data_IF_858288023567
#
_entry.id   IF_858288023567
#
_cell.length_a   1.000
_cell.length_b   1.000
_cell.length_c   1.000
_cell.angle_alpha   90.00
_cell.angle_beta   90.00
_cell.angle_gamma   90.00
#
_symmetry.space_group_name_H-M   'P 1'
#
loop_
_entity.id
_entity.type
_entity.pdbx_description
1 polymer ?
#
# COMPACT_ATOMS: atom_id res chain seq x y z
N UNK A 1 13.20 15.58 16.41
CA UNK A 1 14.53 14.62 16.67
C UNK A 1 14.13 13.84 17.86
N UNK A 2 12.61 13.46 18.08
CA UNK A 2 12.12 12.68 19.31
C UNK A 2 11.35 11.53 18.63
N UNK A 3 10.84 11.40 17.15
CA UNK A 3 10.08 10.57 16.76
C UNK A 3 10.94 9.29 16.74
N UNK A 4 11.84 9.00 16.32
CA UNK A 4 13.08 7.84 16.66
C UNK A 4 12.59 6.43 17.31
N UNK A 5 12.42 7.13 18.31
CA UNK A 5 12.23 6.44 19.50
C UNK A 5 11.49 5.42 19.99
N UNK A 6 10.09 6.03 19.73
CA UNK A 6 8.51 5.01 19.47
C UNK A 6 8.78 4.05 18.87
N UNK A 7 9.45 4.03 17.65
CA UNK A 7 9.51 2.52 16.58
C UNK A 7 10.22 1.50 16.89
N UNK A 8 11.12 1.30 18.02
CA UNK A 8 11.98 0.50 18.51
C UNK A 8 11.52 -0.38 19.38
N UNK A 9 10.42 -0.22 20.45
CA UNK A 9 9.69 -0.83 21.65
C UNK A 9 8.94 -2.20 20.97
N UNK A 10 8.96 -3.03 20.32
CA UNK A 10 8.16 -4.05 20.00
C UNK A 10 9.60 -5.49 20.04
N UNK A 11 9.46 -6.19 21.32
CA UNK A 11 10.26 -7.01 21.77
C UNK A 11 9.16 -7.56 22.58
N UNK A 12 8.47 -8.49 21.27
CA UNK A 12 7.70 -10.02 21.78
C UNK A 12 8.80 -11.05 20.90
N UNK A 13 9.12 -11.89 21.55
CA UNK A 13 9.77 -13.26 21.18
C UNK A 13 9.51 -13.31 19.78
N UNK A 14 10.14 -12.82 18.54
CA UNK A 14 9.68 -14.00 17.25
C UNK A 14 10.31 -15.39 17.17
N UNK A 15 9.34 -16.31 16.87
CA UNK A 15 9.65 -17.26 16.28
C UNK A 15 10.51 -16.67 14.91
N UNK A 16 11.78 -17.00 15.28
CA UNK A 16 12.93 -16.60 14.11
C UNK A 16 12.04 -17.33 12.84
N UNK A 17 11.39 -17.03 11.81
CA UNK A 17 11.22 -17.63 10.02
C UNK A 17 12.46 -17.13 9.77
N UNK A 18 12.93 -18.77 9.80
CA UNK A 18 14.11 -18.74 8.70
C UNK A 18 13.77 -18.55 7.22
N UNK A 19 12.30 -17.73 6.53
CA UNK A 19 11.87 -17.83 5.45
C UNK A 19 13.04 -16.35 4.77
N UNK A 20 14.06 -16.49 4.82
CA UNK A 20 15.39 -15.73 4.22
C UNK A 20 14.59 -14.73 2.88
N UNK A 21 14.53 -15.79 2.24
CA UNK A 21 13.80 -14.92 0.84
C UNK A 21 12.25 -14.60 1.02
N UNK A 22 12.67 -13.10 0.42
CA UNK A 22 11.34 -12.73 -0.26
C UNK A 22 10.17 -13.19 -0.64
N UNK A 23 10.89 -14.11 -1.60
CA UNK A 23 9.99 -15.27 -2.89
C UNK A 23 9.21 -16.39 -2.37
N UNK A 24 9.81 -16.53 -1.41
CA UNK A 24 9.13 -17.78 -0.13
C UNK A 24 8.38 -17.86 0.50
N UNK A 25 7.65 -16.02 0.52
CA UNK A 25 7.32 -15.75 1.78
C UNK A 25 5.67 -16.08 1.38
N UNK A 26 4.63 -16.28 2.20
CA UNK A 26 3.38 -16.55 1.89
C UNK A 26 3.07 -14.79 1.96
N UNK A 27 1.65 -15.36 0.91
CA UNK A 27 0.90 -14.21 0.15
C UNK A 27 0.20 -13.86 1.32
N UNK A 28 -0.17 -14.38 2.29
CA UNK A 28 -0.94 -14.19 3.49
C UNK A 28 -0.41 -14.17 4.99
N UNK A 29 -0.63 -13.44 5.80
CA UNK A 29 -0.11 -14.03 7.54
C UNK A 29 -0.88 -14.79 7.54
N UNK A 30 0.02 -16.29 8.35
CA UNK A 30 -0.27 -17.26 8.40
C UNK A 30 -1.18 -17.59 9.68
N UNK A 31 -1.70 -18.48 10.42
CA UNK A 31 -2.71 -18.95 10.93
C UNK A 31 -2.02 -18.71 12.38
N UNK A 32 -2.96 -17.81 13.15
CA UNK A 32 -1.93 -17.34 14.46
C UNK A 32 -0.88 -16.02 14.65
N UNK A 33 -0.65 -15.58 13.40
CA UNK A 33 0.08 -14.71 13.76
C UNK A 33 0.10 -13.85 13.33
N UNK A 34 0.48 -12.41 13.70
CA UNK A 34 0.44 -11.24 13.70
C UNK A 34 1.36 -10.92 12.90
N UNK A 35 1.10 -9.33 11.89
CA UNK A 35 2.04 -8.71 11.00
C UNK A 35 1.31 -6.95 11.87
N UNK A 36 2.81 -6.23 12.22
CA UNK A 36 2.54 -4.97 12.72
C UNK A 36 3.12 -4.15 11.47
N UNK A 37 3.11 -2.95 10.92
CA UNK A 37 3.26 -2.42 9.62
C UNK A 37 2.81 -0.66 10.21
N UNK A 38 3.95 -0.22 9.52
CA UNK A 38 3.83 1.18 10.11
C UNK A 38 4.66 1.91 9.17
N UNK A 39 3.91 2.95 8.82
CA UNK A 39 5.13 3.68 7.01
C UNK A 39 4.83 5.16 7.22
N UNK A 40 5.88 5.69 6.55
CA UNK A 40 6.13 7.12 6.64
C UNK A 40 6.01 7.63 4.81
N UNK A 41 4.97 8.80 4.77
CA UNK A 41 4.53 9.13 3.36
C UNK A 41 4.60 10.76 3.43
N UNK A 42 6.07 10.90 2.53
CA UNK A 42 6.59 12.13 2.40
C UNK A 42 5.30 12.32 0.93
N UNK A 43 4.76 13.24 1.05
CA UNK A 43 3.97 13.61 -0.27
C UNK A 43 3.51 14.81 -0.57
N UNK A 44 4.23 15.09 -1.98
CA UNK A 44 4.63 16.85 -2.42
C UNK A 44 3.41 16.95 -3.12
N UNK A 45 2.17 17.62 -2.21
CA UNK A 45 1.18 18.05 -3.48
C UNK A 45 1.58 19.49 -3.80
N UNK A 46 1.54 19.09 -5.51
CA UNK A 46 1.07 20.45 -5.80
C UNK A 46 0.14 20.83 -6.65
N UNK A 47 -0.85 22.03 -6.22
CA UNK A 47 -2.12 22.39 -6.00
C UNK A 47 -1.80 23.64 -7.12
N UNK A 48 -0.99 23.98 -8.23
CA UNK A 48 -0.74 24.94 -9.00
C UNK A 48 -0.67 25.77 -8.92
N UNK A 49 -1.03 26.70 -7.53
CA UNK A 49 -0.71 27.98 -7.05
C UNK A 49 0.44 27.64 -5.52
N UNK A 50 0.16 26.70 -4.90
CA UNK A 50 0.94 26.25 -3.90
C UNK A 50 1.38 24.96 -3.48
N UNK A 51 2.55 24.67 -3.51
CA UNK A 51 2.94 23.55 -3.26
C UNK A 51 3.12 23.23 -1.73
N UNK A 52 2.67 22.11 -1.02
CA UNK A 52 2.37 21.60 0.10
C UNK A 52 3.32 20.22 0.29
N UNK A 53 4.13 20.90 1.48
CA UNK A 53 4.69 19.25 1.99
C UNK A 53 3.75 18.33 2.87
N UNK A 54 3.31 17.42 2.57
CA UNK A 54 2.34 16.78 3.87
C UNK A 54 3.10 15.63 3.96
N UNK A 55 2.98 15.01 5.47
CA UNK A 55 3.44 13.98 5.89
C UNK A 55 2.81 13.17 6.60
N UNK A 56 2.26 12.05 6.12
CA UNK A 56 1.75 10.91 6.92
C UNK A 56 2.23 9.74 7.52
N UNK A 57 1.58 9.54 8.82
CA UNK A 57 2.38 8.09 9.34
C UNK A 57 1.06 7.42 9.34
N UNK A 58 1.66 5.94 9.06
CA UNK A 58 0.50 4.99 8.31
C UNK A 58 0.57 3.99 9.69
N UNK A 59 -0.34 3.41 10.44
CA UNK A 59 -0.52 2.12 11.28
C UNK A 59 -1.34 1.25 10.74
N UNK A 60 -0.34 -0.17 10.72
CA UNK A 60 -1.91 -1.09 10.84
C UNK A 60 -1.13 -2.72 11.02
N UNK A 61 -2.00 -3.51 11.21
CA UNK A 61 -2.15 -4.75 11.51
C UNK A 61 -2.86 -5.75 10.83
N UNK A 62 -2.09 -6.57 10.34
CA UNK A 62 -2.37 -8.03 9.61
C UNK A 62 -2.34 -9.02 10.72
N UNK A 63 -3.72 -10.24 10.92
CA UNK A 63 -3.78 -11.73 11.54
C UNK A 63 -4.11 -12.62 10.44
N UNK A 64 -3.46 -13.57 10.61
CA UNK A 64 -4.19 -15.03 10.57
C UNK A 64 -4.98 -15.35 11.04
N UNK A 65 -5.93 -15.54 10.48
CA UNK A 65 -7.12 -16.01 11.34
C UNK A 65 -7.22 -17.52 10.84
N UNK A 66 -7.00 -18.09 9.45
CA UNK A 66 -7.01 -19.32 9.32
C UNK A 66 -6.09 -19.53 8.27
N UNK A 67 -5.81 -21.04 7.45
CA UNK A 67 -4.87 -21.50 6.65
C UNK A 67 -4.72 -20.51 5.56
N UNK A 68 -5.86 -19.66 5.37
CA UNK A 68 -6.31 -19.00 4.20
C UNK A 68 -6.85 -17.92 3.87
N UNK A 69 -7.19 -17.48 5.19
CA UNK A 69 -7.55 -16.11 5.72
C UNK A 69 -7.10 -14.98 6.60
N UNK A 70 -6.88 -14.19 6.34
CA UNK A 70 -6.10 -12.50 6.76
C UNK A 70 -7.21 -11.53 6.98
N UNK A 71 -7.22 -11.07 8.15
CA UNK A 71 -7.74 -9.97 8.61
C UNK A 71 -6.57 -8.65 8.57
N UNK A 72 -6.96 -7.42 7.60
CA UNK A 72 -6.68 -6.54 8.12
C UNK A 72 -7.03 -4.93 8.82
N UNK A 73 -6.58 -4.50 9.51
CA UNK A 73 -7.36 -2.89 9.79
C UNK A 73 -5.78 -2.29 9.96
N UNK A 74 -5.99 -0.67 9.84
CA UNK A 74 -5.07 0.19 9.40
C UNK A 74 -5.27 1.52 9.49
N UNK A 75 -4.96 2.17 10.10
CA UNK A 75 -5.25 3.76 10.26
C UNK A 75 -4.05 4.90 9.76
N UNK A 76 -4.49 6.25 9.25
CA UNK A 76 -3.74 7.48 9.81
C UNK A 76 -4.28 8.33 10.51
N UNK A 77 -3.72 8.00 12.02
CA UNK A 77 -4.03 9.22 12.97
C UNK A 77 -3.57 10.97 12.12
N UNK A 78 -3.70 11.62 12.63
CA UNK A 78 -3.86 13.24 12.04
C UNK A 78 -2.65 14.30 13.35
N UNK A 79 -1.49 14.19 12.10
CA UNK A 79 -0.62 14.57 13.44
C UNK A 79 -0.92 16.40 13.68
N UNK A 80 -2.04 16.59 14.34
CA UNK A 80 -2.69 18.15 14.70
C UNK A 80 -3.11 18.35 15.86
N UNK A 81 -3.25 19.59 16.57
CA UNK A 81 -3.61 19.70 17.70
C UNK A 81 -4.95 19.59 18.39
N UNK A 82 -6.01 18.94 17.58
CA UNK A 82 -7.45 18.73 17.51
C UNK A 82 -7.77 17.52 17.42
N UNK A 83 -6.74 16.02 17.30
CA UNK A 83 -6.77 14.76 17.26
C UNK A 83 -7.39 14.45 16.15
N UNK A 84 -7.47 13.21 16.00
CA UNK A 84 -8.27 12.58 14.59
C UNK A 84 -7.88 11.31 13.65
N UNK A 85 -8.27 11.33 12.55
CA UNK A 85 -7.64 10.46 11.60
C UNK A 85 -7.99 10.50 9.84
N UNK A 86 -7.17 10.72 9.23
CA UNK A 86 -7.03 11.14 8.01
C UNK A 86 -7.80 9.93 7.21
N UNK A 87 -7.35 8.81 7.75
CA UNK A 87 -7.76 7.13 7.17
C UNK A 87 -8.25 6.26 8.36
N UNK A 88 -9.34 5.19 8.05
CA UNK A 88 -9.21 3.81 8.51
C UNK A 88 -9.43 3.23 7.75
N UNK A 89 -8.84 1.94 7.41
CA UNK A 89 -9.36 0.58 6.59
C UNK A 89 -9.39 -0.43 7.34
N UNK A 90 -10.56 -1.35 6.45
CA UNK A 90 -9.87 -2.91 6.98
C UNK A 90 -10.20 -3.28 5.66
N UNK A 91 -9.26 -4.75 5.97
CA UNK A 91 -9.05 -5.62 4.75
C UNK A 91 -9.11 -6.88 5.37
N UNK A 92 -9.94 -7.77 4.46
CA UNK A 92 -9.90 -9.38 4.18
C UNK A 92 -9.47 -10.04 3.10
N UNK A 93 -8.17 -10.97 3.17
CA UNK A 93 -7.23 -11.30 2.13
C UNK A 93 -7.68 -12.65 2.17
N UNK A 94 -8.11 -13.58 0.89
CA UNK A 94 -8.05 -15.04 1.00
C UNK A 94 -6.83 -15.40 -0.23
N UNK A 95 -6.44 -16.79 0.66
CA UNK A 95 -5.41 -17.10 -0.26
C UNK A 95 -6.44 -18.29 -1.37
N UNK A 96 -6.63 -17.96 -2.24
CA UNK A 96 -7.53 -18.96 -3.60
C UNK A 96 -6.69 -19.94 -3.92
N UNK A 97 -5.33 -19.72 -4.25
CA UNK A 97 -4.23 -21.02 -4.54
C UNK A 97 -3.01 -20.38 -3.70
N UNK A 98 -1.88 -21.24 -3.83
CA UNK A 98 -0.39 -20.49 -3.10
C UNK A 98 0.23 -19.64 -3.88
N UNK A 99 -0.09 -19.24 -4.94
CA UNK A 99 0.52 -17.99 -5.79
C UNK A 99 -0.65 -17.18 -6.22
N UNK A 100 -1.58 -17.02 -5.38
CA UNK A 100 -3.24 -16.49 -5.65
C UNK A 100 -3.61 -15.94 -4.65
N UNK A 101 -3.98 -14.81 -4.13
CA UNK A 101 -4.57 -14.05 -3.22
C UNK A 101 -5.37 -13.36 -3.74
N UNK A 102 -7.00 -13.07 -3.50
CA UNK A 102 -7.91 -11.91 -3.57
C UNK A 102 -8.20 -11.66 -2.04
N UNK A 103 -8.08 -10.08 -2.75
CA UNK A 103 -8.27 -9.36 -1.43
C UNK A 103 -9.54 -8.23 -1.75
N UNK A 104 -10.59 -7.91 -0.54
CA UNK A 104 -11.26 -6.94 -0.58
C UNK A 104 -10.57 -5.82 0.40
N UNK A 105 -10.21 -4.83 0.31
CA UNK A 105 -10.37 -3.56 1.11
C UNK A 105 -11.38 -2.77 1.57
N UNK A 106 -11.60 -1.87 2.42
CA UNK A 106 -12.83 -0.86 2.68
C UNK A 106 -12.27 0.11 3.17
N UNK A 107 -12.59 1.40 3.56
CA UNK A 107 -12.41 2.34 4.76
C UNK A 107 -13.35 3.52 4.50
N UNK A 108 -12.63 4.50 5.01
CA UNK A 108 -13.16 5.92 5.56
C UNK A 108 -12.12 7.07 5.57
N UNK A 109 -12.43 8.02 4.86
CA UNK A 109 -11.41 9.08 5.04
C UNK A 109 -11.46 10.22 5.59
N UNK A 110 -11.32 10.78 6.28
CA UNK A 110 -11.22 12.42 6.63
C UNK A 110 -10.00 13.17 6.14
N UNK A 111 -10.52 13.87 5.25
CA UNK A 111 -9.50 15.22 4.29
C UNK A 111 -9.99 16.77 4.75
N UNK A 112 -10.46 16.63 5.79
CA UNK A 112 -11.18 17.95 6.17
C UNK A 112 -9.82 19.06 5.62
N UNK A 113 -8.92 18.73 6.17
CA UNK A 113 -7.59 19.85 6.41
C UNK A 113 -6.88 20.16 4.75
N UNK A 114 -7.57 19.36 3.61
CA UNK A 114 -7.52 19.48 2.51
C UNK A 114 -8.35 20.02 1.42
N UNK A 115 -9.71 20.70 1.82
CA UNK A 115 -10.68 21.06 1.52
C UNK A 115 -11.55 20.03 0.86
N UNK A 116 -11.27 18.71 0.94
CA UNK A 116 -11.94 17.66 0.94
C UNK A 116 -13.24 17.66 2.00
N UNK A 117 -13.98 16.49 1.64
CA UNK A 117 -15.06 16.15 2.71
C UNK A 117 -14.99 14.88 2.78
N UNK A 118 -15.77 14.19 3.64
CA UNK A 118 -15.24 12.76 4.29
C UNK A 118 -15.83 11.63 3.19
N UNK A 119 -14.68 10.78 2.94
CA UNK A 119 -15.40 9.46 1.74
C UNK A 119 -15.58 8.25 2.30
N UNK A 120 -15.63 7.51 1.66
CA UNK A 120 -15.89 5.82 1.28
C UNK A 120 -15.27 5.40 0.18
N UNK A 121 -14.05 4.35 0.75
CA UNK A 121 -13.81 4.05 -0.06
C UNK A 121 -13.43 2.47 -0.21
N UNK A 122 -13.90 1.83 -1.42
CA UNK A 122 -13.30 0.11 -1.17
C UNK A 122 -12.52 -0.52 -2.49
N UNK A 123 -12.38 -1.42 -2.61
CA UNK A 123 -11.65 -1.89 -3.69
C UNK A 123 -11.16 -3.55 -3.56
N UNK A 124 -11.39 -3.92 -4.51
CA UNK A 124 -11.24 -5.47 -5.27
C UNK A 124 -9.86 -5.82 -5.49
N UNK A 125 -8.77 -6.39 -5.04
CA UNK A 125 -6.96 -6.70 -4.94
C UNK A 125 -7.20 -8.09 -5.31
N UNK A 126 -5.94 -8.18 -6.61
CA UNK A 126 -5.37 -9.96 -6.40
C UNK A 126 -3.87 -9.53 -6.00
N UNK A 127 -3.50 -10.16 -5.42
CA UNK A 127 -1.97 -10.72 -5.28
C UNK A 127 -1.64 -12.09 -5.81
N UNK A 128 -0.81 -11.70 -6.46
CA UNK A 128 -0.03 -13.20 -7.58
C UNK A 128 1.39 -12.96 -7.31
N UNK A 129 1.64 -14.12 -7.57
CA UNK A 129 3.44 -14.39 -7.20
C UNK A 129 3.41 -15.75 -8.27
N UNK A 130 3.85 -15.61 -9.09
CA UNK A 130 4.68 -17.03 -10.04
C UNK A 130 6.06 -16.81 -10.08
N UNK A 131 6.32 -17.65 -9.57
CA UNK A 131 8.28 -17.76 -9.85
C UNK A 131 8.16 -17.91 -11.68
N UNK A 132 9.58 -17.43 -11.87
CA UNK A 132 10.05 -17.66 -13.62
C UNK A 132 10.98 -18.17 -13.45
N UNK A 133 12.53 -17.59 -12.69
CA UNK A 133 13.65 -18.07 -12.88
C UNK A 133 13.76 -18.71 -11.78
N UNK A 134 14.30 -19.75 -11.29
CA UNK A 134 14.56 -20.91 -10.28
C UNK A 134 15.27 -19.83 -9.15
N UNK A 135 13.99 -19.50 -8.43
CA UNK A 135 13.90 -18.59 -7.27
C UNK A 135 14.87 -17.22 -6.78
N UNK A 136 14.98 -16.52 -8.42
CA UNK A 136 15.60 -15.33 -8.27
C UNK A 136 14.15 -14.18 -8.73
N UNK A 137 13.01 -14.58 -9.58
CA UNK A 137 12.17 -13.90 -10.26
C UNK A 137 11.38 -14.41 -9.91
N UNK A 138 9.72 -13.10 -9.69
CA UNK A 138 8.67 -13.55 -9.64
C UNK A 138 8.17 -12.35 -10.76
N UNK A 139 7.31 -13.27 -11.19
CA UNK A 139 6.17 -12.27 -11.33
C UNK A 139 5.06 -12.15 -10.38
N UNK A 140 4.50 -10.54 -10.47
CA UNK A 140 4.43 -10.62 -9.38
C UNK A 140 3.12 -9.33 -9.70
N UNK A 141 1.53 -9.29 -9.07
CA UNK A 141 0.55 -8.51 -8.04
C UNK A 141 0.99 -7.06 -7.04
N UNK A 142 0.49 -6.48 -7.13
CA UNK A 142 0.57 -5.29 -6.03
C UNK A 142 1.96 -5.22 -5.20
N UNK A 143 1.90 -4.00 -4.30
CA UNK A 143 2.76 -4.38 -3.56
C UNK A 143 2.96 -5.12 -2.63
N UNK A 144 4.08 -5.88 -2.00
CA UNK A 144 4.97 -6.66 -1.39
C UNK A 144 3.74 -6.72 0.25
N UNK A 145 3.36 -5.60 0.45
CA UNK A 145 3.03 -4.77 1.95
C UNK A 145 1.44 -5.07 2.30
N UNK A 146 1.30 -5.61 3.33
CA UNK A 146 -0.37 -5.29 4.04
C UNK A 146 -1.04 -3.89 4.34
N UNK A 147 -0.76 -2.48 3.63
CA UNK A 147 -0.93 -1.53 3.90
C UNK A 147 -2.02 -1.11 3.29
N UNK A 148 -3.15 -0.69 3.17
CA UNK A 148 -4.46 -0.31 2.52
C UNK A 148 -3.94 0.67 1.50
N UNK A 149 -4.38 0.17 0.48
CA UNK A 149 -4.50 1.11 -0.75
C UNK A 149 -5.98 1.37 -0.48
N UNK A 150 -6.15 2.57 -0.06
CA UNK A 150 -7.35 3.62 0.09
C UNK A 150 -7.39 4.28 -1.03
N UNK A 151 -8.39 4.16 -1.79
CA UNK A 151 -8.86 4.60 -3.58
C UNK A 151 -7.96 5.78 -3.55
N UNK A 152 -7.56 6.32 -5.14
CA UNK A 152 -6.86 7.39 -5.51
C UNK A 152 -7.59 8.44 -4.72
N UNK A 153 -7.01 9.32 -4.02
CA UNK A 153 -7.65 10.67 -3.32
C UNK A 153 -7.32 11.33 -4.25
N UNK A 154 -8.86 11.97 -4.67
CA UNK A 154 -9.34 12.63 -5.81
C UNK A 154 -9.75 13.94 -5.05
N UNK A 155 -9.03 14.54 -4.76
CA UNK A 155 -9.21 16.23 -4.89
C UNK A 155 -8.77 16.73 -6.85
N UNK A 156 -9.05 17.82 -6.89
CA UNK A 156 -8.53 18.38 -8.41
C UNK A 156 -7.37 18.18 -8.66
N UNK A 157 -6.30 18.06 -7.20
CA UNK A 157 -5.24 17.46 -7.43
C UNK A 157 -4.98 15.61 -7.20
N UNK A 158 -4.63 15.02 -8.03
CA UNK A 158 -4.73 13.84 -7.63
C UNK A 158 -3.25 13.03 -6.52
N UNK A 159 -3.78 12.57 -5.34
CA UNK A 159 -3.12 12.12 -4.56
C UNK A 159 -3.20 10.91 -5.09
N UNK A 160 -2.28 9.94 -6.07
CA UNK A 160 -2.09 8.93 -6.84
C UNK A 160 -1.50 7.88 -6.19
N UNK A 161 -1.72 7.10 -5.02
CA UNK A 161 -1.16 6.17 -4.52
C UNK A 161 -1.32 4.82 -5.37
N UNK A 162 -0.29 4.13 -5.71
CA UNK A 162 -0.23 3.34 -6.91
C UNK A 162 -1.57 2.35 -5.97
N UNK A 163 -2.97 2.49 -6.32
CA UNK A 163 -3.78 1.21 -5.90
C UNK A 163 -3.71 -0.34 -6.46
N UNK A 164 -3.29 -0.86 -5.73
CA UNK A 164 -2.73 -1.97 -6.17
C UNK A 164 -4.22 -3.35 -6.73
N UNK A 165 -5.27 -2.78 -6.21
CA UNK A 165 -6.55 -3.00 -6.25
C UNK A 165 -7.06 -3.36 -8.01
N UNK A 166 -7.56 -4.39 -8.46
CA UNK A 166 -7.87 -4.63 -9.78
C UNK A 166 -9.45 -3.62 -10.00
N UNK A 167 -9.83 -3.23 -8.97
CA UNK A 167 -11.28 -2.66 -8.88
C UNK A 167 -11.46 -1.52 -7.77
N UNK A 168 -11.47 -0.02 -7.80
CA UNK A 168 -11.78 0.52 -7.05
C UNK A 168 -13.63 1.37 -6.97
N UNK A 169 -13.90 1.51 -6.15
CA UNK A 169 -14.78 2.77 -5.89
C UNK A 169 -14.35 3.69 -4.94
N UNK A 170 -14.92 5.03 -5.23
CA UNK A 170 -14.52 5.85 -3.93
C UNK A 170 -15.75 6.88 -3.96
N UNK A 171 -16.40 7.42 -2.86
CA UNK A 171 -17.42 7.81 -2.69
C UNK A 171 -17.62 8.93 -1.75
N UNK A 172 -17.52 10.37 -1.75
CA UNK A 172 -17.48 11.09 -1.37
C UNK A 172 -18.89 11.96 -1.10
N UNK A 173 -19.16 13.11 -0.57
CA UNK A 173 -20.44 14.05 -0.34
C UNK A 173 -20.30 15.25 -1.33
N UNK A 174 -19.63 14.95 -2.89
CA UNK A 174 -19.48 15.74 -3.73
C UNK A 174 -19.17 15.18 -4.85
N UNK A 175 -18.87 13.84 -5.05
CA UNK A 175 -18.61 13.01 -6.51
C UNK A 175 -18.17 11.78 -6.20
N UNK A 176 -18.76 10.76 -6.97
CA UNK A 176 -18.35 9.07 -7.09
C UNK A 176 -17.23 8.67 -8.55
N UNK A 177 -16.24 7.90 -7.76
CA UNK A 177 -15.24 7.82 -8.82
C UNK A 177 -15.19 6.72 -9.02
N UNK A 178 -15.24 5.45 -10.03
CA UNK A 178 -14.68 3.79 -10.04
C UNK A 178 -13.00 3.87 -10.57
N UNK A 179 -12.66 3.28 -10.30
CA UNK A 179 -11.08 3.01 -11.29
C UNK A 179 -11.27 1.14 -11.79
N UNK A 180 -10.88 0.70 -12.78
CA UNK A 180 -10.27 -0.58 -13.02
C UNK A 180 -8.59 -0.29 -13.56
N UNK A 181 -8.08 -1.70 -12.89
CA UNK A 181 -6.58 -1.72 -13.32
C UNK A 181 -6.16 -3.07 -13.57
N UNK A 182 -4.68 -3.20 -13.66
CA UNK A 182 -3.85 -4.57 -13.61
C UNK A 182 -2.40 -4.05 -13.25
N UNK A 183 -2.31 -4.13 -12.09
CA UNK A 183 -0.77 -3.62 -11.39
C UNK A 183 -0.21 -5.23 -11.54
N UNK A 184 1.15 -4.99 -12.24
CA UNK A 184 2.08 -5.78 -12.37
C UNK A 184 3.18 -5.54 -12.16
N UNK A 185 4.09 -6.49 -11.48
CA UNK A 185 5.65 -5.99 -11.24
C UNK A 185 6.89 -7.91 -11.43
N UNK A 186 7.40 -7.17 -11.25
CA UNK A 186 8.90 -8.07 -11.21
C UNK A 186 9.53 -7.96 -9.71
N UNK A 187 9.66 -9.09 -8.99
CA UNK A 187 10.38 -8.88 -8.01
C UNK A 187 11.85 -9.75 -7.63
N UNK A 188 12.70 -8.90 -8.10
CA UNK A 188 14.28 -10.32 -7.68
C UNK A 188 14.41 -10.04 -6.52
N UNK A 189 15.09 -11.36 -6.64
CA UNK A 189 15.52 -11.78 -5.31
C UNK A 189 17.14 -11.78 -5.65
N UNK A 190 18.00 -10.56 -4.68
CA UNK A 190 19.27 -10.25 -4.79
C UNK A 190 19.89 -11.38 -4.24
N UNK A 191 19.85 -11.02 -2.83
CA UNK A 191 20.41 -12.28 -1.62
C UNK A 191 19.01 -12.20 -1.00
N UNK A 192 19.07 -13.74 -0.13
CA UNK A 192 18.41 -13.90 0.22
C UNK A 192 17.36 -12.80 1.81
N UNK A 193 18.32 -11.96 2.15
CA UNK A 193 17.37 -10.74 3.08
C UNK A 193 17.52 -9.79 2.43
N UNK A 194 17.56 -9.70 0.65
CA UNK A 194 17.24 -8.33 -0.30
C UNK A 194 16.59 -8.71 -1.09
N UNK A 195 15.84 -7.71 -1.49
CA UNK A 195 15.09 -7.77 -2.86
C UNK A 195 14.74 -6.79 -3.32
N UNK A 196 14.62 -6.32 -4.95
CA UNK A 196 14.02 -5.47 -5.31
C UNK A 196 12.87 -5.59 -6.27
N UNK A 197 12.07 -4.80 -6.29
CA UNK A 197 10.64 -5.19 -7.47
C UNK A 197 10.49 -3.66 -8.25
N UNK A 198 10.46 -4.27 -9.67
CA UNK A 198 9.57 -2.98 -10.31
C UNK A 198 8.21 -3.50 -10.63
N UNK A 199 7.41 -2.26 -10.21
CA UNK A 199 6.00 -2.32 -10.97
C UNK A 199 5.76 -1.61 -11.71
N UNK A 200 5.00 -1.80 -12.77
CA UNK A 200 4.06 -0.80 -13.47
C UNK A 200 2.65 -1.43 -14.05
N UNK A 201 1.82 -0.72 -14.15
CA UNK A 201 0.35 -0.89 -14.55
C UNK A 201 -0.27 -0.35 -15.39
N UNK A 202 -1.66 -0.68 -15.87
CA UNK A 202 -2.29 0.16 -16.61
C UNK A 202 -3.59 0.42 -15.30
N UNK A 203 -4.19 1.70 -15.48
CA UNK A 203 -5.45 2.10 -14.81
C UNK A 203 -6.76 3.07 -15.61
N UNK A 204 -7.41 2.90 -15.62
CA UNK A 204 -8.67 3.53 -15.95
C UNK A 204 -9.03 3.70 -14.98
N UNK A 205 -9.45 5.44 -14.95
CA UNK A 205 -10.26 5.82 -14.24
C UNK A 205 -11.39 6.56 -14.61
N UNK A 206 -12.61 6.17 -13.84
CA UNK A 206 -14.36 6.77 -14.02
C UNK A 206 -14.25 7.77 -13.44
N UNK A 207 -15.08 8.63 -13.51
CA UNK A 207 -15.39 10.20 -12.60
C UNK A 207 -16.37 10.95 -13.22
N UNK A 208 -17.04 11.95 -11.91
CA UNK A 208 -18.01 12.63 -12.61
C UNK A 208 -17.66 13.71 -13.56
N UNK A 209 -16.28 14.22 -13.53
CA UNK A 209 -16.27 15.04 -14.34
C UNK A 209 -15.12 14.74 -15.57
N UNK A 210 -14.69 13.59 -15.62
CA UNK A 210 -13.70 13.15 -16.59
C UNK A 210 -13.58 12.08 -16.14
N UNK A 211 -12.87 11.17 -17.37
CA UNK A 211 -12.32 9.64 -17.61
C UNK A 211 -10.81 9.95 -17.99
N UNK A 212 -9.90 9.03 -17.34
CA UNK A 212 -8.56 9.30 -17.59
C UNK A 212 -7.58 8.09 -17.48
N UNK A 213 -6.96 8.17 -17.88
CA UNK A 213 -5.88 6.74 -18.44
C UNK A 213 -4.27 6.60 -17.91
N UNK A 214 -3.81 5.97 -16.92
CA UNK A 214 -2.79 6.40 -16.13
C UNK A 214 -2.24 4.88 -16.46
N UNK A 215 -0.75 5.16 -15.78
CA UNK A 215 0.50 4.29 -16.65
C UNK A 215 1.20 4.24 -15.50
N UNK A 216 0.94 3.84 -13.90
CA UNK A 216 1.09 4.29 -12.33
C UNK A 216 2.97 2.76 -12.90
N UNK A 217 3.66 3.59 -12.38
CA UNK A 217 4.90 2.93 -12.04
C UNK A 217 6.16 2.93 -10.66
N UNK A 218 6.14 1.83 -10.39
CA UNK A 218 6.28 1.89 -8.81
C UNK A 218 8.21 1.56 -8.70
N UNK A 219 8.74 1.84 -7.79
CA UNK A 219 10.35 0.70 -7.10
C UNK A 219 10.03 0.59 -6.31
N UNK A 220 10.32 -0.68 -5.47
CA UNK A 220 10.34 -1.18 -4.19
C UNK A 220 12.06 -1.97 -3.65
N UNK A 221 12.65 -1.35 -2.86
CA UNK A 221 13.54 -2.11 -1.68
C UNK A 221 12.97 -2.53 -0.92
N UNK A 222 13.01 -3.87 -0.91
CA UNK A 222 13.36 -4.78 0.48
C UNK A 222 14.34 -5.51 1.03
N UNK A 223 14.25 -5.16 2.24
CA UNK A 223 15.27 -5.29 2.97
C UNK A 223 14.68 -6.45 4.69
N UNK A 224 16.12 -7.19 4.94
CA UNK A 224 15.01 -8.57 6.25
C UNK A 224 16.05 -8.27 7.23
N UNK A 225 16.10 -8.40 8.30
CA UNK A 225 16.73 -8.67 9.34
C UNK A 225 16.50 -9.78 10.62
N UNK A 226 15.45 -10.47 9.15
CA UNK A 226 14.40 -12.06 9.74
C UNK A 226 13.64 -11.85 10.93
N UNK A 227 13.95 -10.63 11.62
CA UNK A 227 12.95 -10.35 12.79
C UNK A 227 12.16 -8.98 11.87
N UNK A 228 12.61 -8.00 10.94
CA UNK A 228 11.49 -7.22 10.77
C UNK A 228 12.66 -6.88 9.19
N UNK A 229 11.24 -5.94 8.45
CA UNK A 229 11.36 -5.88 6.86
C UNK A 229 11.25 -4.23 7.30
N UNK A 230 12.54 -3.69 5.91
CA UNK A 230 12.98 -2.12 5.77
C UNK A 230 12.30 -2.44 4.61
N UNK A 231 11.25 -1.89 3.94
CA UNK A 231 10.98 -1.52 2.82
C UNK A 231 11.01 -0.01 2.38
N UNK A 232 10.87 0.42 1.21
CA UNK A 232 11.16 1.66 0.67
C UNK A 232 10.69 1.68 -0.87
N UNK A 233 9.74 2.32 -0.99
CA UNK A 233 8.81 2.54 -2.11
C UNK A 233 9.16 3.96 -2.84
N UNK A 234 9.08 3.85 -3.87
CA UNK A 234 9.21 4.94 -4.73
C UNK A 234 7.73 5.46 -5.87
N UNK A 235 6.61 5.92 -6.08
CA UNK A 235 5.59 5.86 -6.79
C UNK A 235 5.64 6.97 -7.83
N UNK A 236 5.27 6.74 -8.85
CA UNK A 236 4.97 7.22 -10.15
C UNK A 236 3.86 7.48 -10.62
N UNK A 237 2.70 7.83 -10.75
CA UNK A 237 1.57 7.68 -11.14
C UNK A 237 1.15 8.75 -12.50
N UNK A 238 1.67 7.83 -13.21
CA UNK A 238 1.52 8.80 -14.50
C UNK A 238 0.46 9.07 -15.65
N UNK A 239 -0.35 10.44 -15.53
CA UNK A 239 -1.50 10.73 -15.93
C UNK A 239 -0.66 10.54 -17.62
N UNK A 240 -1.84 10.11 -18.69
CA UNK A 240 -0.87 10.21 -19.92
C UNK A 240 -1.24 11.37 -20.24
N UNK A 241 -1.90 11.90 -19.83
CA UNK A 241 -2.32 13.71 -20.47
C UNK A 241 -1.93 14.70 -20.04
N UNK A 242 -1.05 14.78 -18.76
CA UNK A 242 -0.72 16.30 -18.02
C UNK A 242 0.54 16.30 -17.93
N UNK A 243 1.52 16.91 -18.07
CA UNK A 243 2.28 17.69 -17.95
C UNK A 243 2.55 17.56 -16.53
N UNK A 244 2.13 17.23 -15.23
CA UNK A 244 2.51 17.45 -13.87
C UNK A 244 3.54 16.32 -13.20
N UNK A 245 4.18 16.34 -12.52
CA UNK A 245 5.08 15.41 -12.44
C UNK A 245 5.34 15.23 -11.18
N UNK A 246 4.01 14.25 -10.66
CA UNK A 246 3.71 14.40 -9.18
C UNK A 246 4.66 12.85 -8.76
N UNK A 247 5.30 12.78 -7.18
CA UNK A 247 5.79 11.80 -6.91
C UNK A 247 5.26 11.61 -5.82
N UNK A 248 5.14 10.39 -5.50
CA UNK A 248 4.98 9.46 -3.91
C UNK A 248 6.33 8.66 -3.43
N UNK A 249 6.62 9.30 -2.44
CA UNK A 249 7.83 8.72 -1.43
C UNK A 249 6.63 7.91 -0.63
N UNK A 250 7.28 6.84 -0.04
CA UNK A 250 7.42 5.49 0.94
C UNK A 250 7.96 5.20 1.99
N UNK A 251 8.82 5.43 3.55
CA UNK A 251 9.63 4.33 4.06
C UNK A 251 8.64 3.35 4.55
N UNK A 252 8.92 2.26 4.83
CA UNK A 252 7.73 1.14 5.59
C UNK A 252 8.57 0.32 6.65
N UNK A 253 8.13 0.36 8.16
CA UNK A 253 8.93 -0.88 8.80
C UNK A 253 7.78 -1.81 8.95
N UNK A 254 8.17 -3.41 8.56
CA UNK A 254 7.18 -3.75 9.08
C UNK A 254 7.80 -5.42 9.86
N UNK A 255 6.86 -5.96 10.90
CA UNK A 255 7.09 -7.19 11.91
C UNK A 255 6.39 -8.01 11.88
N UNK A 256 6.99 -9.39 11.94
CA UNK A 256 5.99 -10.68 12.46
C UNK A 256 5.92 -11.53 13.03
N UNK A 257 4.73 -11.61 13.79
CA UNK A 257 4.76 -12.78 15.50
C UNK A 257 4.38 -13.60 15.02
#
# INVERSE_FOLDING_TARGET
MKLWAAIIALTASPQVRADASFLERPLIVLRHEIQLHAAYEPLREDTGTNTADVHRVLLGLDVGVTDEVQLGLSAAPRIAPNGGFDHLAIRTTYLAHEHVAVRLDTGVYDTRVHGETPGFAGGIGMSLRIPLLAERVALISGRFTGLPPIGPRFSPWPSLSFADDLVTIDVNGRVRTASVGIPLGVLVQVVPLLAAQVRAGYRHVFGAYSSADYVPIGVDLLASTGTMDFIISAEMPRKLQAASNIYEGRVQLQARF
#
